data_IF_487328489652
#
_entry.id   IF_487328489652
#
_cell.length_a   1.000
_cell.length_b   1.000
_cell.length_c   1.000
_cell.angle_alpha   90.00
_cell.angle_beta   90.00
_cell.angle_gamma   90.00
#
_symmetry.space_group_name_H-M   'P 1'
#
loop_
_entity.id
_entity.type
_entity.pdbx_description
1 polymer ?
#
# COMPACT_ATOMS: atom_id res chain seq x y z
N UNK A 1 -4.13 15.86 2.36
CA UNK A 1 -3.13 17.11 2.11
C UNK A 1 -1.84 16.20 1.38
N UNK A 2 -1.87 16.65 0.57
CA UNK A 2 -0.96 16.28 -0.33
C UNK A 2 0.43 17.45 -0.67
N UNK A 3 1.38 16.82 -0.66
CA UNK A 3 2.66 17.41 -0.05
C UNK A 3 3.33 17.01 -1.75
N UNK A 4 3.94 18.17 -2.43
CA UNK A 4 4.90 18.33 -3.35
C UNK A 4 6.05 17.22 -2.88
N UNK A 5 6.67 16.46 -3.84
CA UNK A 5 7.76 15.60 -3.58
C UNK A 5 8.24 15.88 -4.82
N UNK A 6 10.04 16.55 -4.51
CA UNK A 6 10.80 16.98 -5.08
C UNK A 6 11.85 15.79 -4.97
N UNK A 7 12.43 16.06 -6.25
CA UNK A 7 14.05 14.76 -6.43
C UNK A 7 14.96 15.54 -5.22
N UNK A 8 15.90 14.91 -4.41
CA UNK A 8 16.70 14.55 -3.50
C UNK A 8 17.92 16.21 -4.17
N UNK A 9 18.15 17.08 -4.35
CA UNK A 9 19.06 18.03 -4.88
C UNK A 9 19.48 19.47 -4.19
N UNK A 10 20.86 19.16 -3.71
CA UNK A 10 22.01 20.04 -3.08
C UNK A 10 21.70 21.41 -3.09
N UNK A 11 20.78 22.16 -4.16
CA UNK A 11 20.34 23.42 -4.34
C UNK A 11 18.99 23.62 -3.60
N UNK A 12 17.91 22.48 -3.24
CA UNK A 12 17.07 22.72 -2.49
C UNK A 12 16.64 22.42 -1.30
N UNK A 13 17.68 21.34 -1.28
CA UNK A 13 18.02 21.06 0.90
C UNK A 13 19.20 21.58 1.75
N UNK A 14 19.91 21.68 0.91
CA UNK A 14 21.18 22.05 1.39
C UNK A 14 21.37 23.02 2.85
N UNK A 15 20.21 23.92 3.19
CA UNK A 15 20.09 24.70 3.87
C UNK A 15 18.58 24.21 4.93
N UNK A 16 18.29 23.18 4.87
CA UNK A 16 17.23 22.59 5.05
C UNK A 16 17.81 21.33 5.80
N UNK A 17 16.87 20.64 6.96
CA UNK A 17 17.31 19.20 8.14
C UNK A 17 15.81 18.39 7.69
N UNK A 18 15.55 17.28 8.36
CA UNK A 18 14.65 16.83 8.61
C UNK A 18 14.61 15.37 10.00
N UNK A 19 13.57 15.23 9.90
CA UNK A 19 12.82 14.32 10.85
C UNK A 19 12.26 13.49 10.08
N UNK A 20 11.85 11.70 10.65
CA UNK A 20 10.77 11.18 10.44
C UNK A 20 9.52 11.42 10.80
N UNK A 21 8.40 10.63 10.41
CA UNK A 21 6.59 11.77 10.94
C UNK A 21 6.97 10.64 11.85
N UNK A 22 6.85 11.38 13.12
CA UNK A 22 5.77 10.60 14.37
C UNK A 22 4.24 10.75 14.38
N UNK A 23 4.11 11.66 13.86
CA UNK A 23 2.53 11.79 13.70
C UNK A 23 2.18 11.68 11.86
N UNK A 24 0.96 11.28 11.46
CA UNK A 24 1.08 11.03 10.19
C UNK A 24 -0.64 11.06 9.79
N UNK A 25 -0.58 12.93 9.68
CA UNK A 25 -2.05 13.77 9.52
C UNK A 25 -1.99 13.15 7.76
N UNK A 26 -0.59 13.31 6.87
CA UNK A 26 -1.30 12.77 5.63
C UNK A 26 -2.30 11.98 5.32
N UNK A 27 -2.08 10.77 6.41
CA UNK A 27 -2.98 9.65 6.37
C UNK A 27 -4.48 9.52 6.64
N UNK A 28 -5.07 11.09 6.94
CA UNK A 28 -6.05 10.82 7.05
C UNK A 28 -6.87 11.54 5.90
N UNK A 29 -7.64 10.23 5.53
CA UNK A 29 -8.67 10.31 4.55
C UNK A 29 -7.56 9.60 3.41
N UNK A 30 -6.73 8.85 3.10
CA UNK A 30 -6.25 8.03 2.89
C UNK A 30 -7.45 6.37 3.25
N UNK A 31 -7.76 5.34 1.89
CA UNK A 31 -8.39 4.69 2.71
C UNK A 31 -7.62 3.23 2.99
N UNK A 32 -6.21 3.01 2.35
CA UNK A 32 -5.09 2.19 1.85
C UNK A 32 -3.49 2.62 1.84
N UNK A 33 -2.92 2.21 2.35
CA UNK A 33 -1.45 1.73 1.85
C UNK A 33 -1.09 0.71 1.70
N UNK A 34 -0.18 0.73 0.59
CA UNK A 34 0.71 -0.27 0.06
C UNK A 34 1.20 -0.98 1.44
N UNK A 35 1.66 -2.34 1.09
CA UNK A 35 2.24 -3.00 2.26
C UNK A 35 3.76 -3.96 2.04
N UNK A 36 4.96 -4.14 2.13
CA UNK A 36 5.90 -4.58 2.42
C UNK A 36 5.79 -6.34 3.06
N UNK A 37 6.27 -7.09 1.84
CA UNK A 37 6.03 -8.40 2.56
C UNK A 37 6.85 -8.82 3.80
N UNK A 38 8.20 -7.66 4.24
CA UNK A 38 8.47 -7.75 5.61
C UNK A 38 7.60 -7.58 7.05
N UNK A 39 6.57 -6.44 6.88
CA UNK A 39 5.23 -6.01 7.18
C UNK A 39 4.79 -6.51 7.28
N UNK A 40 4.29 -7.52 6.57
CA UNK A 40 2.86 -8.43 6.39
C UNK A 40 2.42 -8.62 7.93
N UNK A 41 2.86 -9.65 8.22
CA UNK A 41 2.22 -10.77 9.47
C UNK A 41 2.47 -9.49 10.81
N UNK A 42 2.89 -8.77 11.04
CA UNK A 42 2.75 -7.24 12.26
C UNK A 42 1.70 -6.50 11.64
N UNK A 43 1.23 -6.34 10.39
CA UNK A 43 -0.28 -5.68 10.04
C UNK A 43 -1.11 -6.35 10.02
N UNK A 44 -1.20 -7.91 9.58
CA UNK A 44 -2.38 -8.85 10.14
C UNK A 44 -2.68 -8.91 10.88
N UNK A 45 -2.15 -8.67 12.49
CA UNK A 45 -2.36 -8.24 13.61
C UNK A 45 -3.18 -7.14 13.68
N UNK A 46 -3.04 -6.33 13.39
CA UNK A 46 -3.43 -4.73 13.69
C UNK A 46 -4.33 -4.34 12.64
N UNK A 47 -4.86 -4.34 11.35
CA UNK A 47 -5.84 -3.99 9.84
C UNK A 47 -6.14 -5.16 9.72
N UNK A 48 -7.43 -4.75 8.39
CA UNK A 48 -7.47 -5.39 6.96
C UNK A 48 -6.63 -5.68 6.28
N UNK A 49 -5.82 -6.25 5.60
CA UNK A 49 -5.32 -6.77 4.83
C UNK A 49 -6.16 -6.95 3.77
N UNK A 50 -5.91 -6.57 2.18
CA UNK A 50 -6.21 -6.43 1.01
C UNK A 50 -6.11 -6.49 -0.44
N UNK A 51 -6.15 -7.03 -1.45
CA UNK A 51 -5.68 -6.35 -2.80
C UNK A 51 -6.33 -5.91 -3.33
N UNK A 52 -5.80 -4.36 -3.65
CA UNK A 52 -6.43 -3.35 -4.65
C UNK A 52 -6.47 -3.83 -5.74
N UNK A 53 -6.35 -3.18 -6.75
CA UNK A 53 -6.71 -3.33 -7.91
C UNK A 53 -6.05 -1.84 -8.18
N UNK A 54 -4.86 -1.57 -9.24
CA UNK A 54 -4.79 -0.25 -9.63
C UNK A 54 -3.98 -0.40 -10.49
N UNK A 55 -4.89 -0.02 -11.67
CA UNK A 55 -5.28 -0.31 -13.39
C UNK A 55 -5.00 -1.59 -13.88
N UNK A 56 -3.43 -2.54 -14.05
CA UNK A 56 -3.58 -3.82 -14.30
C UNK A 56 -3.10 -4.62 -12.71
N UNK A 57 -2.63 -3.67 -12.10
CA UNK A 57 -2.02 -4.68 -11.12
C UNK A 57 -2.74 -5.16 -9.60
N UNK A 58 -2.28 -6.06 -9.13
CA UNK A 58 -2.93 -6.19 -7.73
C UNK A 58 -2.40 -5.91 -6.93
N UNK A 59 -2.23 -5.20 -5.90
CA UNK A 59 -1.53 -4.86 -5.09
C UNK A 59 -2.02 -4.92 -3.31
N UNK A 60 -1.41 -5.66 -2.80
CA UNK A 60 -1.73 -5.52 -1.94
C UNK A 60 -1.37 -4.50 -0.86
N UNK A 61 -2.50 -4.14 0.20
CA UNK A 61 -2.76 -2.87 0.89
C UNK A 61 -3.14 -3.37 2.32
N UNK A 62 -2.68 -2.51 3.10
CA UNK A 62 -4.04 -2.23 4.63
C UNK A 62 -4.38 -1.26 4.59
N UNK A 63 -5.87 -1.54 4.93
CA UNK A 63 -6.75 -0.70 5.16
C UNK A 63 -6.60 0.65 6.45
N UNK A 64 -6.95 1.76 6.06
CA UNK A 64 -6.78 2.71 7.05
C UNK A 64 -7.76 3.29 7.36
N UNK A 65 -8.72 3.25 7.19
CA UNK A 65 -10.66 4.06 7.51
C UNK A 65 -10.70 2.84 9.28
N UNK A 66 -11.33 3.55 10.03
CA UNK A 66 -11.37 2.77 11.03
C UNK A 66 -12.97 2.41 10.64
N UNK A 67 -13.85 2.35 10.04
CA UNK A 67 -15.15 1.61 9.64
C UNK A 67 -14.52 0.12 9.39
N UNK A 68 -13.38 0.06 8.78
CA UNK A 68 -12.92 -1.60 8.59
C UNK A 68 -12.27 -2.45 9.76
N UNK A 69 -11.51 -1.36 10.62
CA UNK A 69 -10.37 -2.24 11.19
C UNK A 69 -11.67 -2.03 13.04
N UNK A 70 -11.30 -3.40 13.35
CA UNK A 70 -11.51 -3.77 14.80
C UNK A 70 -11.49 -3.03 15.67
N UNK A 71 -9.70 -2.27 16.24
CA UNK A 71 -9.96 -1.01 16.85
C UNK A 71 -9.07 0.32 15.87
N UNK A 72 -9.31 1.53 16.55
CA UNK A 72 -8.58 2.66 16.00
C UNK A 72 -7.15 1.96 15.85
N UNK A 73 -6.33 3.01 14.80
CA UNK A 73 -5.11 2.47 14.27
C UNK A 73 -4.53 3.95 14.78
N UNK A 74 -5.18 4.85 14.94
CA UNK A 74 -4.30 6.46 14.85
C UNK A 74 -5.31 6.80 16.17
N UNK A 75 -4.38 7.66 17.45
CA UNK A 75 -4.90 8.38 18.10
C UNK A 75 -5.68 9.38 17.77
N UNK A 76 -5.74 10.97 18.69
CA UNK A 76 -6.45 11.56 18.22
C UNK A 76 -5.26 12.87 17.12
N UNK A 77 -4.25 12.57 18.05
CA UNK A 77 -2.87 12.96 17.14
C UNK A 77 -2.54 12.72 16.19
N UNK A 78 -3.33 11.93 15.72
CA UNK A 78 -2.82 10.83 14.14
C UNK A 78 -1.66 10.59 14.60
N UNK A 79 -1.01 9.71 15.84
CA UNK A 79 -0.12 8.99 15.98
C UNK A 79 -0.41 7.35 16.05
N UNK A 80 0.15 6.44 15.00
CA UNK A 80 -0.16 5.34 14.80
C UNK A 80 0.07 4.32 16.39
N UNK A 81 -1.15 4.19 16.85
CA UNK A 81 -1.31 3.23 17.83
C UNK A 81 -0.94 1.26 17.76
N UNK A 82 -0.21 0.97 16.97
CA UNK A 82 0.72 -0.05 16.90
C UNK A 82 2.02 -0.34 17.58
N UNK A 83 2.90 -1.50 17.56
CA UNK A 83 4.12 -1.07 17.14
C UNK A 83 4.95 -0.39 16.91
N UNK A 84 4.67 -0.60 15.21
CA UNK A 84 5.22 0.10 13.68
C UNK A 84 4.23 0.27 13.20
N UNK A 85 4.48 1.66 12.64
CA UNK A 85 3.13 2.08 11.40
C UNK A 85 4.05 1.05 9.89
N UNK A 86 3.05 1.15 8.88
CA UNK A 86 3.26 0.87 7.81
C UNK A 86 4.78 0.95 7.16
N UNK A 87 5.41 0.69 6.92
CA UNK A 87 6.28 1.29 5.65
C UNK A 87 6.07 2.13 4.96
N UNK A 88 4.84 2.27 4.75
CA UNK A 88 4.43 3.58 3.75
C UNK A 88 4.31 4.42 3.92
N UNK A 89 4.06 4.90 5.84
CA UNK A 89 4.12 5.91 6.45
C UNK A 89 5.03 5.95 6.78
N UNK A 90 5.82 5.40 7.83
CA UNK A 90 7.41 5.35 8.43
C UNK A 90 8.32 6.50 8.04
N UNK A 91 8.63 5.81 6.62
CA UNK A 91 9.82 6.74 6.31
C UNK A 91 9.33 7.99 5.81
N UNK A 92 7.93 8.90 5.76
CA UNK A 92 8.02 10.11 5.60
C UNK A 92 8.89 10.70 6.03
N UNK A 93 9.39 12.18 5.52
CA UNK A 93 8.89 12.67 4.46
C UNK A 93 9.72 11.99 2.81
N UNK A 94 10.31 10.57 2.96
CA UNK A 94 11.22 9.71 1.95
C UNK A 94 10.01 9.38 1.11
N UNK A 95 10.89 9.60 -0.33
CA UNK A 95 9.76 8.78 -0.97
C UNK A 95 10.88 8.59 -2.44
N UNK A 96 10.64 7.11 -3.17
CA UNK A 96 11.32 6.32 -4.40
C UNK A 96 10.77 7.41 -5.48
N UNK A 97 11.50 8.01 -6.32
CA UNK A 97 10.94 8.48 -7.46
C UNK A 97 12.25 8.11 -9.05
N UNK A 98 11.60 7.85 -10.18
CA UNK A 98 12.35 7.27 -10.78
C UNK A 98 13.07 8.10 -11.53
N UNK A 99 14.00 7.39 -11.69
CA UNK A 99 15.34 8.87 -12.39
C UNK A 99 14.86 9.08 -14.09
N UNK A 100 14.71 10.18 -14.28
CA UNK A 100 14.18 10.38 -15.49
C UNK A 100 15.07 10.46 -16.23
N UNK A 101 16.48 10.37 -15.65
CA UNK A 101 17.99 10.40 -16.75
C UNK A 101 18.14 8.80 -17.00
N UNK A 102 17.69 8.00 -15.98
CA UNK A 102 18.93 6.65 -16.16
C UNK A 102 17.17 5.90 -15.98
N UNK A 103 16.54 5.37 -16.57
CA UNK A 103 15.32 4.31 -16.69
C UNK A 103 15.76 3.01 -16.12
N UNK A 104 14.58 2.73 -15.25
CA UNK A 104 15.21 1.59 -14.30
C UNK A 104 15.87 2.18 -13.19
N UNK A 105 16.17 2.96 -12.78
CA UNK A 105 17.16 3.29 -11.39
C UNK A 105 15.59 4.73 -10.48
N UNK A 106 16.01 4.39 -9.61
CA UNK A 106 15.14 5.27 -8.07
C UNK A 106 16.34 5.65 -7.65
N UNK A 107 15.51 7.31 -7.42
CA UNK A 107 16.29 8.07 -6.50
C UNK A 107 15.32 8.44 -5.51
N UNK A 108 15.87 9.44 -4.68
CA UNK A 108 15.12 9.66 -3.32
C UNK A 108 14.39 10.80 -3.61
N UNK A 109 13.62 10.87 -3.42
CA UNK A 109 12.36 12.19 -3.07
C UNK A 109 12.28 12.66 -1.95
N UNK A 110 11.85 13.49 -2.13
CA UNK A 110 11.02 14.40 -0.57
C UNK A 110 10.11 15.46 -0.35
N UNK A 111 9.01 14.85 0.28
CA UNK A 111 8.09 15.68 0.61
C UNK A 111 8.17 17.00 1.18
N UNK A 112 7.61 17.96 0.60
CA UNK A 112 7.79 19.01 0.89
C UNK A 112 6.77 19.45 2.65
N UNK A 113 7.33 18.59 3.37
CA UNK A 113 6.05 18.53 4.78
C UNK A 113 6.88 19.60 5.85
N UNK A 114 6.45 20.68 6.29
CA UNK A 114 6.89 21.62 7.18
C UNK A 114 7.42 20.82 8.60
N UNK A 115 6.51 19.79 8.68
CA UNK A 115 6.56 19.03 10.33
C UNK A 115 7.85 18.04 10.26
N UNK A 116 8.24 17.90 9.21
CA UNK A 116 9.44 17.12 8.84
C UNK A 116 10.50 16.89 8.21
N UNK A 117 10.46 18.54 7.21
CA UNK A 117 11.34 19.03 6.51
C UNK A 117 11.56 20.96 7.02
N UNK A 118 12.41 21.02 7.82
CA UNK A 118 12.34 22.81 8.18
C UNK A 118 14.16 22.70 7.91
N UNK A 119 14.28 23.94 8.96
CA UNK A 119 15.74 24.15 9.25
C UNK A 119 16.00 24.14 10.80
N UNK A 120 15.06 23.51 12.07
CA UNK A 120 14.82 22.76 12.79
C UNK A 120 14.98 21.67 13.83
N UNK A 121 15.12 20.66 12.36
CA UNK A 121 15.05 19.45 12.50
C UNK A 121 16.69 18.84 12.56
N UNK A 122 16.64 17.88 13.73
CA UNK A 122 18.31 17.28 13.85
C UNK A 122 19.54 16.60 12.48
N UNK A 123 18.19 16.10 11.59
CA UNK A 123 19.35 15.50 10.40
C UNK A 123 19.23 16.25 9.27
N UNK A 124 20.72 16.83 9.20
CA UNK A 124 21.26 17.26 7.69
C UNK A 124 20.92 16.61 6.55
N UNK A 125 20.36 16.47 5.26
CA UNK A 125 20.60 15.93 4.12
C UNK A 125 22.25 15.80 3.17
N UNK A 126 22.67 16.60 3.46
CA UNK A 126 24.20 17.11 3.02
C UNK A 126 25.17 17.22 4.01
N UNK A 127 26.70 16.92 3.70
CA UNK A 127 27.52 17.48 4.16
C UNK A 127 28.03 18.26 3.59
N UNK A 128 29.40 19.09 4.12
CA UNK A 128 30.17 20.42 4.07
C UNK A 128 30.33 20.42 2.61
N UNK A 129 30.66 18.90 2.02
CA UNK A 129 31.26 19.22 0.28
C UNK A 129 29.86 18.51 -0.62
N UNK A 130 28.85 19.13 -0.06
CA UNK A 130 27.49 18.57 -0.98
C UNK A 130 27.29 17.01 -1.27
N UNK A 131 27.93 15.95 -0.88
CA UNK A 131 28.05 14.90 -1.00
C UNK A 131 26.35 14.58 0.36
N UNK A 132 25.29 13.79 -0.49
CA UNK A 132 23.99 12.84 0.68
C UNK A 132 24.97 12.27 1.84
N UNK A 133 24.54 12.66 3.07
CA UNK A 133 24.78 11.92 4.28
C UNK A 133 24.65 10.74 4.37
N UNK A 134 25.53 9.98 4.98
CA UNK A 134 25.51 8.43 5.03
C UNK A 134 24.09 8.13 5.21
N UNK A 135 23.39 8.73 6.67
CA UNK A 135 21.64 8.17 7.13
C UNK A 135 21.28 8.51 5.53
N UNK A 136 21.17 9.12 4.99
CA UNK A 136 20.41 9.35 3.76
C UNK A 136 20.57 8.43 2.77
N UNK A 137 21.84 7.83 2.39
CA UNK A 137 22.19 7.05 1.54
C UNK A 137 21.30 5.38 2.06
N UNK A 138 21.15 5.38 3.74
CA UNK A 138 20.97 4.58 4.32
C UNK A 138 19.28 4.20 3.65
N UNK A 139 18.72 5.43 3.90
CA UNK A 139 17.30 5.22 3.69
C UNK A 139 16.21 5.06 2.25
N UNK A 140 17.71 5.47 1.03
CA UNK A 140 17.17 5.22 -0.35
C UNK A 140 17.42 3.57 -0.21
N UNK A 141 18.32 2.86 0.17
CA UNK A 141 19.06 1.81 0.10
C UNK A 141 17.48 0.88 1.01
N UNK A 142 16.77 1.44 1.85
CA UNK A 142 16.02 0.79 2.57
C UNK A 142 14.53 1.16 1.82
N UNK A 143 14.43 1.93 1.14
CA UNK A 143 13.34 2.43 0.60
C UNK A 143 13.01 1.14 -0.73
N UNK A 144 14.67 1.15 -1.85
CA UNK A 144 14.53 0.33 -2.77
C UNK A 144 14.27 -1.41 -2.23
N UNK A 145 14.60 -1.68 -1.04
CA UNK A 145 14.66 -2.98 -0.71
C UNK A 145 12.88 -3.03 -0.18
N UNK A 146 12.16 -2.00 0.17
CA UNK A 146 10.75 -1.73 0.07
C UNK A 146 9.97 -2.36 -0.78
N UNK A 147 10.06 -0.92 -2.19
CA UNK A 147 9.73 -1.53 -3.84
C UNK A 147 10.16 -3.13 -4.10
N UNK A 148 11.40 -3.83 -4.03
CA UNK A 148 11.58 -4.76 -4.20
C UNK A 148 10.46 -5.93 -3.60
N UNK A 149 10.17 -5.58 -2.08
CA UNK A 149 9.24 -6.57 -1.50
C UNK A 149 7.64 -6.45 -1.75
N UNK A 150 7.38 -4.96 -2.07
CA UNK A 150 6.41 -4.71 -2.84
C UNK A 150 6.14 -5.53 -4.45
N UNK A 151 7.20 -5.62 -5.22
CA UNK A 151 7.21 -6.14 -6.75
C UNK A 151 6.81 -7.77 -6.23
N UNK A 152 7.46 -8.29 -5.17
CA UNK A 152 7.12 -9.49 -5.15
C UNK A 152 6.33 -9.93 -4.20
N UNK A 153 5.14 -8.82 -3.92
CA UNK A 153 3.67 -8.96 -3.14
C UNK A 153 3.01 -8.92 -4.54
N UNK A 154 3.11 -8.06 -5.24
CA UNK A 154 2.26 -7.84 -6.67
C UNK A 154 2.27 -9.11 -7.70
N UNK A 155 3.69 -9.58 -7.57
CA UNK A 155 3.53 -10.82 -8.54
C UNK A 155 2.94 -12.07 -7.68
N UNK A 156 2.85 -11.77 -6.05
CA UNK A 156 1.60 -12.95 -5.65
C UNK A 156 0.59 -12.82 -6.00
N UNK A 157 0.00 -11.51 -5.69
CA UNK A 157 -1.13 -11.43 -6.05
C UNK A 157 -1.83 -11.26 -7.29
N UNK A 158 -0.99 -11.59 -8.36
CA UNK A 158 -1.46 -11.32 -9.82
C UNK A 158 -1.31 -12.98 -9.97
N UNK A 159 -1.24 -13.71 -9.30
CA UNK A 159 -0.85 -15.30 -9.23
C UNK A 159 -2.29 -15.82 -8.63
N UNK A 160 -2.49 -15.03 -7.68
CA UNK A 160 -3.68 -15.67 -6.79
C UNK A 160 -5.01 -14.69 -7.99
N UNK A 161 -4.81 -13.76 -8.45
CA UNK A 161 -5.73 -13.89 -9.57
C UNK A 161 -5.95 -14.33 -10.37
N UNK A 162 -5.09 -14.88 -11.39
CA UNK A 162 -4.87 -15.53 -11.87
C UNK A 162 -5.66 -17.28 -11.82
N UNK A 163 -5.20 -17.41 -10.86
CA UNK A 163 -5.81 -19.17 -10.16
C UNK A 163 -7.38 -18.62 -9.96
N UNK A 164 -8.29 -17.69 -10.12
CA UNK A 164 -9.77 -17.07 -9.52
C UNK A 164 -9.32 -17.04 -8.34
N UNK A 165 -8.54 -16.83 -7.26
CA UNK A 165 -8.75 -17.46 -5.98
C UNK A 165 -8.90 -15.87 -5.04
N UNK A 166 -8.94 -14.81 -6.12
CA UNK A 166 -9.07 -13.63 -5.47
C UNK A 166 -10.93 -13.31 -5.90
N UNK A 167 -11.97 -12.92 -4.48
CA UNK A 167 -12.97 -12.10 -4.76
C UNK A 167 -12.95 -10.82 -4.68
N UNK A 168 -13.74 -10.18 -5.68
CA UNK A 168 -14.38 -8.57 -5.33
C UNK A 168 -15.19 -8.36 -4.19
N UNK A 169 -14.55 -7.45 -3.29
CA UNK A 169 -15.27 -6.89 -2.34
C UNK A 169 -15.77 -5.86 -3.05
N UNK A 170 -17.16 -5.41 -3.07
CA UNK A 170 -17.82 -3.78 -2.92
C UNK A 170 -17.67 -3.23 -1.62
N UNK A 171 -16.94 -2.33 -1.28
CA UNK A 171 -16.76 -1.08 -0.23
C UNK A 171 -18.11 -0.46 -0.53
N UNK A 172 -19.28 -0.30 0.21
CA UNK A 172 -20.91 -0.18 -0.45
C UNK A 172 -20.61 1.61 0.00
N UNK A 173 -19.39 2.54 0.40
CA UNK A 173 -19.28 3.93 0.46
C UNK A 173 -18.55 4.45 0.29
N UNK A 174 -17.78 3.87 -0.58
CA UNK A 174 -16.30 4.71 -1.04
C UNK A 174 -16.65 5.67 -2.25
N UNK A 175 -16.67 6.90 -2.17
CA UNK A 175 -16.51 7.88 -3.16
C UNK A 175 -15.76 7.48 -3.95
N UNK A 176 -14.91 6.45 -3.65
CA UNK A 176 -13.38 5.95 -4.31
C UNK A 176 -13.85 4.65 -5.14
N UNK A 177 -13.50 4.95 -6.70
CA UNK A 177 -14.16 3.55 -7.50
C UNK A 177 -12.59 2.97 -7.14
N UNK A 178 -11.99 2.21 -6.27
CA UNK A 178 -11.11 1.34 -6.50
C UNK A 178 -11.36 -0.13 -6.01
N UNK A 179 -11.17 -0.80 -6.66
CA UNK A 179 -11.53 -2.39 -6.30
C UNK A 179 -10.45 -3.26 -5.59
N UNK A 180 -11.50 -3.82 -4.56
CA UNK A 180 -10.44 -4.52 -3.38
C UNK A 180 -11.37 -5.80 -3.20
N UNK A 181 -9.92 -6.53 -3.17
CA UNK A 181 -10.19 -7.89 -3.60
C UNK A 181 -9.94 -8.70 -1.78
N UNK A 182 -10.61 -9.76 -1.99
CA UNK A 182 -10.37 -10.52 -0.76
C UNK A 182 -9.62 -11.89 -1.37
N UNK A 183 -9.48 -12.57 -0.12
CA UNK A 183 -9.01 -14.29 -0.73
C UNK A 183 -10.62 -14.82 -0.38
N UNK A 184 -10.52 -15.81 -1.68
CA UNK A 184 -11.43 -17.36 -1.73
C UNK A 184 -11.09 -18.02 -0.59
N UNK A 185 -11.62 -18.28 0.22
CA UNK A 185 -11.04 -19.07 1.71
C UNK A 185 -11.36 -20.38 1.18
N UNK A 186 -12.98 -20.69 0.19
CA UNK A 186 -13.09 -22.03 -0.01
C UNK A 186 -12.37 -22.70 -1.09
N UNK A 187 -12.65 -21.79 -2.30
CA UNK A 187 -11.35 -22.30 -3.14
C UNK A 187 -10.20 -22.60 -3.20
N UNK A 188 -9.58 -21.77 -2.35
CA UNK A 188 -8.12 -21.65 -1.62
C UNK A 188 -7.79 -22.92 -0.68
N UNK A 189 -8.75 -23.32 0.01
CA UNK A 189 -8.88 -25.21 0.50
C UNK A 189 -9.02 -26.33 -0.25
N UNK A 190 -9.36 -26.18 -1.49
CA UNK A 190 -9.63 -26.92 -2.24
C UNK A 190 -8.67 -27.20 -2.63
N UNK A 191 -7.45 -26.24 -3.37
CA UNK A 191 -6.30 -26.18 -3.72
C UNK A 191 -5.71 -27.57 -3.37
N UNK A 192 -5.37 -28.71 -4.37
CA UNK A 192 -4.37 -29.91 -3.90
C UNK A 192 -2.69 -29.28 -4.05
N UNK A 193 -1.82 -30.15 -4.01
CA UNK A 193 -0.44 -29.52 -3.66
C UNK A 193 -0.23 -29.31 -5.43
N UNK A 194 -0.56 -30.06 -6.64
CA UNK A 194 -0.27 -29.42 -7.72
C UNK A 194 -1.13 -28.35 -8.02
N UNK A 195 -2.08 -27.66 -7.76
CA UNK A 195 -2.65 -26.30 -7.79
C UNK A 195 -2.03 -25.61 -7.17
N UNK A 196 -1.17 -25.68 -5.70
CA UNK A 196 -0.51 -24.75 -5.50
C UNK A 196 1.05 -24.32 -5.84
N UNK A 197 1.68 -25.73 -6.64
CA UNK A 197 2.64 -25.28 -7.35
C UNK A 197 2.51 -24.48 -8.29
N UNK A 198 1.53 -24.65 -8.92
CA UNK A 198 1.05 -24.28 -10.39
C UNK A 198 0.88 -22.65 -9.99
N UNK A 199 0.99 -21.97 -8.58
CA UNK A 199 0.82 -20.36 -8.39
C UNK A 199 2.10 -19.09 -8.56
N UNK A 200 1.79 -19.20 -9.70
CA UNK A 200 3.26 -18.30 -10.56
C UNK A 200 4.12 -19.01 -9.94
N UNK A 201 5.60 -17.87 -10.54
CA UNK A 201 7.06 -17.97 -10.36
C UNK A 201 7.32 -18.87 -8.82
N UNK A 202 6.52 -18.45 -7.89
CA UNK A 202 6.87 -18.31 -6.58
C UNK A 202 5.86 -18.65 -5.72
N UNK A 203 5.75 -20.24 -5.93
CA UNK A 203 4.24 -20.28 -4.83
C UNK A 203 4.19 -20.18 -3.34
N UNK A 204 5.62 -20.32 -2.63
CA UNK A 204 5.57 -20.23 -1.63
C UNK A 204 5.45 -18.49 -1.28
N UNK A 205 5.36 -17.62 -2.06
CA UNK A 205 4.97 -16.34 -1.54
C UNK A 205 3.45 -15.83 -2.19
N UNK A 206 3.02 -16.62 -3.22
CA UNK A 206 1.45 -16.82 -3.04
C UNK A 206 1.11 -17.61 -2.10
N UNK A 207 1.48 -18.54 -1.77
CA UNK A 207 0.61 -18.82 -0.53
C UNK A 207 0.31 -18.34 0.94
N UNK A 208 1.87 -17.65 1.07
CA UNK A 208 2.42 -16.94 2.45
C UNK A 208 1.14 -15.45 2.46
N UNK A 209 0.82 -15.28 1.09
CA UNK A 209 -0.14 -14.00 0.91
C UNK A 209 -1.50 -14.91 1.02
N UNK A 210 -1.73 -15.69 0.78
CA UNK A 210 -3.17 -16.48 1.00
C UNK A 210 -3.42 -16.12 2.04
N UNK A 211 -2.42 -17.12 2.84
CA UNK A 211 -2.67 -17.52 4.56
C UNK A 211 -2.81 -15.84 5.62
N UNK A 212 -2.16 -14.89 5.09
CA UNK A 212 -2.29 -13.66 5.65
C UNK A 212 -3.52 -12.60 5.53
N UNK A 213 -3.89 -13.08 3.71
CA UNK A 213 -5.27 -12.24 3.39
C UNK A 213 -6.28 -13.29 4.22
N UNK A 214 -6.53 -14.71 4.41
CA UNK A 214 -7.11 -15.41 5.34
C UNK A 214 -7.26 -14.91 6.84
N UNK A 215 -5.94 -14.79 7.46
CA UNK A 215 -6.12 -14.50 8.61
C UNK A 215 -6.13 -13.21 8.98
N UNK A 216 -6.13 -12.17 7.99
CA UNK A 216 -6.25 -10.68 8.50
C UNK A 216 -8.12 -11.06 8.27
N UNK A 217 -8.33 -11.14 7.04
CA UNK A 217 -10.33 -11.36 7.16
C UNK A 217 -10.80 -11.88 8.10
N UNK A 218 -10.57 -12.99 8.87
CA UNK A 218 -11.19 -13.38 9.88
C UNK A 218 -10.86 -12.63 10.95
N UNK A 219 -9.62 -12.09 11.46
CA UNK A 219 -10.05 -11.14 12.64
C UNK A 219 -9.93 -10.19 12.52
N UNK A 220 -10.07 -9.58 11.44
CA UNK A 220 -10.72 -7.77 11.33
C UNK A 220 -12.15 -7.97 10.63
N UNK A 221 -12.37 -8.46 9.00
CA UNK A 221 -13.27 -8.20 8.52
C UNK A 221 -14.73 -8.67 8.80
N UNK A 222 -14.36 -9.92 9.72
CA UNK A 222 -15.62 -10.78 10.50
C UNK A 222 -16.48 -10.04 11.37
N UNK A 223 -16.31 -9.51 11.95
CA UNK A 223 -16.57 -8.62 13.18
C UNK A 223 -16.36 -6.56 12.59
N UNK A 224 -16.15 -6.39 11.71
CA UNK A 224 -15.99 -4.72 11.09
C UNK A 224 -17.98 -4.68 10.41
N UNK A 225 -18.27 -3.36 11.39
CA UNK A 225 -19.46 -3.25 11.05
C UNK A 225 -19.95 -2.91 9.33
N UNK A 226 -18.66 -2.70 8.62
CA UNK A 226 -19.51 -2.28 7.64
C UNK A 226 -18.78 -3.47 6.51
N UNK A 227 -18.04 -4.65 6.98
CA UNK A 227 -18.66 -6.03 6.45
C UNK A 227 -19.47 -6.64 6.52
N UNK A 228 -19.88 -6.34 7.59
CA UNK A 228 -21.62 -7.28 7.98
C UNK A 228 -22.50 -7.17 6.84
N UNK A 229 -22.43 -5.67 7.03
CA UNK A 229 -23.56 -4.83 5.65
C UNK A 229 -23.23 -5.34 4.14
N UNK A 230 -22.49 -5.97 4.13
CA UNK A 230 -21.82 -6.21 2.14
C UNK A 230 -22.04 -7.91 2.34
N UNK A 231 -21.74 -8.82 3.65
CA UNK A 231 -22.15 -9.60 4.13
C UNK A 231 -23.91 -10.20 3.61
N UNK A 232 -24.48 -8.99 3.88
CA UNK A 232 -26.00 -9.12 4.03
C UNK A 232 -26.12 -9.21 2.53
N UNK A 233 -25.34 -8.26 1.68
CA UNK A 233 -25.92 -7.80 0.14
C UNK A 233 -25.18 -8.68 -0.82
N UNK A 234 -24.48 -9.94 -0.60
CA UNK A 234 -24.19 -10.56 -0.90
C UNK A 234 -24.70 -11.91 -0.93
N UNK A 235 -26.11 -11.69 0.30
CA UNK A 235 -26.88 -13.31 0.39
C UNK A 235 -28.07 -12.66 -0.48
N UNK A 236 -28.31 -11.13 -0.99
CA UNK A 236 -29.22 -11.30 -1.57
C UNK A 236 -29.59 -11.45 -2.78
N UNK A 237 -30.54 -11.88 -3.60
CA UNK A 237 -30.64 -12.36 -5.67
C UNK A 237 -29.77 -11.88 -6.51
N UNK A 238 -28.84 -11.43 -6.85
CA UNK A 238 -28.38 -10.72 -8.25
C UNK A 238 -29.31 -10.10 -9.34
N UNK A 239 -29.77 -9.14 -8.53
CA UNK A 239 -30.65 -8.46 -9.96
C UNK A 239 -30.06 -8.20 -11.42
N UNK A 240 -30.69 -8.82 -12.27
CA UNK A 240 -30.19 -8.65 -13.36
C UNK A 240 -29.27 -7.46 -14.18
N UNK A 241 -28.02 -7.64 -14.53
CA UNK A 241 -27.18 -6.29 -14.63
C UNK A 241 -28.15 -5.48 -15.61
N UNK A 242 -28.19 -4.13 -16.01
CA UNK A 242 -28.60 -3.11 -16.99
C UNK A 242 -27.99 -3.05 -18.10
N UNK A 243 -27.69 -3.03 -19.16
CA UNK A 243 -27.20 -2.82 -20.09
C UNK A 243 -25.97 -1.86 -20.20
N UNK A 244 -24.79 -1.50 -19.85
CA UNK A 244 -24.45 -0.11 -19.58
C UNK A 244 -24.08 0.54 -20.98
N UNK A 245 -24.48 1.93 -21.02
CA UNK A 245 -24.26 3.00 -22.20
C UNK A 245 -23.02 2.88 -22.79
N UNK A 246 -22.29 2.56 -23.96
CA UNK A 246 -21.09 3.12 -24.40
C UNK A 246 -21.04 4.69 -24.07
N UNK A 247 -20.60 5.07 -23.22
CA UNK A 247 -19.62 6.92 -23.34
C UNK A 247 -18.34 6.70 -23.24
N UNK A 248 -17.91 7.73 -23.75
CA UNK A 248 -16.38 7.55 -24.21
C UNK A 248 -15.92 8.24 -22.64
N UNK A 249 -14.55 6.91 -22.36
CA UNK A 249 -13.51 6.72 -21.07
C UNK A 249 -12.83 7.93 -21.57
N UNK A 250 -12.44 9.36 -20.76
CA UNK A 250 -11.78 9.64 -20.03
C UNK A 250 -10.82 9.23 -19.30
N UNK A 251 -9.83 8.55 -19.04
CA UNK A 251 -9.24 8.26 -17.80
C UNK A 251 -8.44 9.38 -17.14
N UNK A 252 -9.11 10.23 -16.20
CA UNK A 252 -8.30 10.85 -15.24
C UNK A 252 -7.59 9.82 -14.23
N UNK A 253 -6.35 9.49 -14.95
CA UNK A 253 -4.95 9.23 -13.81
C UNK A 253 -4.45 9.63 -13.09
N UNK A 254 -4.97 9.74 -11.43
CA UNK A 254 -4.59 10.18 -10.43
C UNK A 254 -2.96 9.42 -10.04
N UNK A 255 -2.18 10.31 -10.20
CA UNK A 255 -0.46 10.24 -10.63
C UNK A 255 -0.13 10.17 -8.99
N UNK A 256 -0.54 9.88 -8.32
CA UNK A 256 0.27 9.48 -6.95
C UNK A 256 0.45 8.14 -6.40
N UNK A 257 0.07 7.22 -7.73
CA UNK A 257 0.64 6.00 -7.21
C UNK A 257 1.11 4.85 -8.54
N UNK A 258 0.72 5.92 -9.49
CA UNK A 258 1.74 4.60 -10.46
C UNK A 258 3.36 4.12 -9.93
N UNK A 259 3.16 3.42 -9.86
CA UNK A 259 4.43 2.45 -9.68
C UNK A 259 4.90 1.98 -10.91
N UNK A 260 5.24 2.30 -12.10
CA UNK A 260 5.85 1.43 -13.37
C UNK A 260 6.91 0.25 -12.88
N UNK A 261 6.80 -0.49 -13.10
CA UNK A 261 7.54 -2.02 -12.68
C UNK A 261 7.98 -1.93 -14.71
N UNK A 262 9.03 -1.77 -15.21
CA UNK A 262 8.98 -1.74 -17.04
C UNK A 262 9.77 -3.50 -16.71
N UNK A 263 9.84 -4.06 -16.98
CA UNK A 263 10.61 -5.86 -16.98
C UNK A 263 12.52 -6.10 -17.04
#
# INVERSE_FOLDING_TARGET
>A
MIFLVNPLHYALHHDVRWSLAERFPFAAGQLSVPVARSELRGLADRAPILVQQSGTQFVPVILLEADWCRAPLFDADMKWLGPHPPLSLRYHPFRTLDDAARPGTSILGVASDPDCVSRDHPNAFFDELARPMPIVKAVLRRLQRIQFERAQLVSAASALQQAGLLTQLSLADSRDRRLFYSLDSAKFRELDGPGLAELGTRPQDAFMLAAVLEHSRYRHLSEAPAYASLANQQKAPSRPARPLAKGPTSFLVDDDFTMTFDP
#
